data_IF_775971874269
#
_entry.id   IF_775971874269
#
_cell.length_a   1.000
_cell.length_b   1.000
_cell.length_c   1.000
_cell.angle_alpha   90.00
_cell.angle_beta   90.00
_cell.angle_gamma   90.00
#
_symmetry.space_group_name_H-M   'P 1'
#
loop_
_entity.id
_entity.type
_entity.pdbx_description
1 polymer ?
#
# COMPACT_ATOMS: atom_id res chain seq x y z
N UNK A 1 -8.40 -12.27 6.31
CA UNK A 1 -6.99 -12.21 5.61
C UNK A 1 -7.89 -12.02 4.14
N UNK A 2 -7.07 -11.19 3.63
CA UNK A 2 -7.54 -10.29 2.09
C UNK A 2 -7.00 -11.34 1.03
N UNK A 3 -8.22 -11.40 0.48
CA UNK A 3 -8.21 -12.45 -0.84
C UNK A 3 -7.33 -12.59 -2.25
N UNK A 4 -6.37 -12.08 -1.91
CA UNK A 4 -5.23 -11.53 -3.35
C UNK A 4 -4.25 -12.54 -3.46
N UNK A 5 -4.94 -14.16 -3.78
CA UNK A 5 -4.02 -15.01 -4.81
C UNK A 5 -2.90 -15.04 -4.11
N UNK A 6 -2.36 -15.20 -3.01
CA UNK A 6 -1.68 -15.38 -2.45
C UNK A 6 -0.03 -13.89 -2.87
N UNK A 7 -0.35 -13.03 -3.15
CA UNK A 7 0.16 -12.34 -3.04
C UNK A 7 -0.26 -11.03 -2.35
N UNK A 8 0.77 -10.22 -1.86
CA UNK A 8 0.15 -9.02 -1.27
C UNK A 8 -0.27 -7.85 -2.14
N UNK A 9 -1.00 -7.35 -1.77
CA UNK A 9 -1.68 -5.72 -2.61
C UNK A 9 -0.90 -4.89 -3.01
N UNK A 10 0.24 -4.56 -2.31
CA UNK A 10 1.40 -3.69 -2.01
C UNK A 10 2.08 -4.02 -3.44
N UNK A 11 2.30 -5.08 -3.86
CA UNK A 11 3.54 -5.46 -4.91
C UNK A 11 2.43 -5.63 -6.38
N UNK A 12 1.49 -6.06 -6.05
CA UNK A 12 0.44 -5.91 -7.54
C UNK A 12 0.16 -4.27 -7.88
N UNK A 13 0.37 -3.52 -7.32
CA UNK A 13 0.19 -2.12 -7.81
C UNK A 13 1.49 -1.45 -8.06
N UNK A 14 2.46 -2.28 -7.85
CA UNK A 14 3.81 -1.99 -7.72
C UNK A 14 5.03 -1.02 -6.73
N UNK A 15 4.10 -1.28 -5.98
CA UNK A 15 4.86 -0.52 -4.42
C UNK A 15 5.79 -1.30 -4.28
N UNK A 16 7.06 -0.50 -4.34
CA UNK A 16 8.47 -1.21 -4.11
C UNK A 16 9.33 -0.28 -2.82
N UNK A 17 10.34 -1.20 -2.01
CA UNK A 17 11.01 -0.72 -0.91
C UNK A 17 11.44 1.04 -1.43
N UNK A 18 11.52 1.84 -0.21
CA UNK A 18 11.84 3.09 -0.50
C UNK A 18 10.66 4.35 -1.54
N UNK A 19 9.61 3.50 -1.83
CA UNK A 19 8.74 4.16 -2.32
C UNK A 19 7.94 5.58 -1.73
N UNK A 20 7.37 6.53 -2.38
CA UNK A 20 6.53 7.35 -1.52
C UNK A 20 5.39 7.04 -1.94
N UNK A 21 4.22 6.78 -1.63
CA UNK A 21 2.99 6.63 -1.87
C UNK A 21 2.19 7.90 -1.91
N UNK A 22 1.37 7.93 -2.91
CA UNK A 22 0.51 9.70 -2.69
C UNK A 22 -0.71 8.99 -2.69
N UNK A 23 -2.03 9.12 -1.51
CA UNK A 23 -3.15 8.68 -1.62
C UNK A 23 -4.17 9.52 -2.39
N UNK A 24 -4.89 9.49 -3.26
CA UNK A 24 -6.34 10.45 -3.83
C UNK A 24 -7.31 9.77 -3.49
N UNK A 25 -8.22 10.27 -2.35
CA UNK A 25 -9.63 9.98 -1.93
C UNK A 25 -9.64 8.48 -1.36
N UNK A 26 -8.21 7.94 -0.69
CA UNK A 26 -8.63 6.54 -0.04
C UNK A 26 -9.38 6.61 1.01
N UNK A 27 -9.38 5.36 1.44
CA UNK A 27 -10.60 5.14 2.93
C UNK A 27 -9.52 5.21 3.53
N UNK A 28 -9.83 5.18 5.00
CA UNK A 28 -9.02 5.76 6.04
C UNK A 28 -8.25 4.26 6.78
N UNK A 29 -9.36 2.94 6.07
CA UNK A 29 -8.06 1.22 6.08
C UNK A 29 -7.67 0.82 5.43
N UNK A 30 -7.06 2.10 4.50
CA UNK A 30 -6.27 1.54 2.73
C UNK A 30 -5.21 1.41 3.15
N UNK A 31 -4.06 1.27 4.04
CA UNK A 31 -3.11 1.18 4.57
C UNK A 31 -2.98 0.02 4.95
N UNK A 32 -3.83 -0.53 6.13
CA UNK A 32 -4.24 -1.76 6.39
C UNK A 32 -4.40 -2.83 4.79
N UNK A 33 -5.13 -2.64 4.04
CA UNK A 33 -5.38 -3.20 2.90
C UNK A 33 -3.65 -3.58 1.95
N UNK A 34 -2.73 -2.41 2.09
CA UNK A 34 -1.44 -2.94 1.55
C UNK A 34 -0.69 -3.76 2.59
N UNK A 35 -0.78 -3.81 3.66
CA UNK A 35 -0.04 -4.93 4.45
C UNK A 35 0.04 -6.32 3.48
N UNK A 36 1.06 -6.55 3.87
CA UNK A 36 2.45 -6.16 4.21
C UNK A 36 2.90 -5.25 3.24
N UNK A 37 3.44 -4.20 3.75
CA UNK A 37 4.50 -3.16 2.90
C UNK A 37 5.75 -3.64 2.70
N UNK A 38 6.45 -3.04 1.42
CA UNK A 38 7.36 -3.41 1.50
C UNK A 38 8.72 -2.28 2.68
N UNK A 39 10.07 -2.45 2.48
CA UNK A 39 10.84 -1.66 3.34
C UNK A 39 10.50 -0.28 2.89
N UNK A 40 11.26 0.63 4.19
CA UNK A 40 11.16 2.18 3.64
C UNK A 40 9.90 2.79 3.09
N UNK A 41 9.17 2.11 2.54
CA UNK A 41 7.65 2.83 1.97
C UNK A 41 7.27 3.85 3.22
N UNK A 42 7.27 5.17 2.30
CA UNK A 42 6.58 6.39 2.82
C UNK A 42 5.18 6.54 2.15
N UNK A 43 3.89 7.49 3.35
CA UNK A 43 2.80 7.96 2.80
C UNK A 43 3.05 9.64 2.94
N UNK A 44 2.91 10.32 1.80
CA UNK A 44 2.47 11.79 1.65
C UNK A 44 1.20 11.93 2.07
N UNK A 45 0.65 13.14 2.63
CA UNK A 45 -0.38 13.31 3.02
C UNK A 45 -1.78 13.38 1.96
N UNK A 46 -2.52 12.63 2.63
CA UNK A 46 -3.84 12.39 1.67
C UNK A 46 -4.35 13.85 0.87
N UNK A 47 -4.60 13.92 -0.60
CA UNK A 47 -5.34 14.25 -1.59
C UNK A 47 -6.72 14.10 -1.15
#
# INVERSE_FOLDING_TARGET
MSGYSGTPLARKLGIVAGTTVHTIGAPAEYRTLLDPLPDDVTFAPRL
#
